data_IF_028878682384
#
_entry.id   IF_028878682384
#
_cell.length_a   1.000
_cell.length_b   1.000
_cell.length_c   1.000
_cell.angle_alpha   90.00
_cell.angle_beta   90.00
_cell.angle_gamma   90.00
#
_symmetry.space_group_name_H-M   'P 1'
#
loop_
_entity.id
_entity.type
_entity.pdbx_description
1 polymer ?
#
# COMPACT_ATOMS: atom_id res chain seq x y z
N UNK A 1 -11.48 0.60 2.54
CA UNK A 1 -11.07 1.95 1.86
C UNK A 1 -12.23 3.16 2.76
N UNK A 2 -13.61 2.86 2.49
CA UNK A 2 -14.06 4.24 3.42
C UNK A 2 -13.67 4.60 4.85
N UNK A 3 -13.03 3.79 5.73
CA UNK A 3 -12.44 4.34 7.07
C UNK A 3 -11.28 4.95 6.15
N UNK A 4 -10.28 4.88 5.53
CA UNK A 4 -9.27 5.75 4.66
C UNK A 4 -9.35 7.03 3.57
N UNK A 5 -10.73 6.71 3.24
CA UNK A 5 -11.58 7.98 2.65
C UNK A 5 -12.14 8.88 3.39
N UNK A 6 -12.23 8.56 4.69
CA UNK A 6 -12.75 9.62 5.80
C UNK A 6 -11.85 10.02 6.54
N UNK A 7 -10.75 8.91 6.55
CA UNK A 7 -9.39 9.82 7.14
C UNK A 7 -8.64 11.19 6.24
N UNK A 8 -9.02 10.77 4.87
CA UNK A 8 -8.20 12.04 3.90
C UNK A 8 -9.46 12.68 3.87
N UNK A 9 -10.52 12.71 4.15
CA UNK A 9 -11.61 13.98 3.88
C UNK A 9 -11.42 14.86 5.32
N UNK A 10 -11.46 14.10 6.12
CA UNK A 10 -10.99 14.82 7.69
C UNK A 10 -9.82 15.08 8.06
N UNK A 11 -8.93 14.79 7.18
CA UNK A 11 -7.77 15.41 7.01
C UNK A 11 -7.50 16.71 5.79
N UNK A 12 -8.24 16.67 4.95
CA UNK A 12 -8.42 17.57 4.13
C UNK A 12 -9.21 18.82 5.23
N UNK A 13 -10.13 18.83 5.62
CA UNK A 13 -11.04 19.55 6.14
C UNK A 13 -10.44 20.10 7.37
N UNK A 14 -9.60 19.57 8.17
CA UNK A 14 -9.06 19.97 8.97
C UNK A 14 -7.85 20.91 8.54
N UNK A 15 -6.69 20.46 7.36
CA UNK A 15 -6.05 21.33 7.12
C UNK A 15 -6.87 22.96 6.35
N UNK A 16 -8.38 22.69 5.16
CA UNK A 16 -8.73 23.84 4.99
C UNK A 16 -9.69 25.30 6.30
N UNK A 17 -9.97 24.25 7.56
CA UNK A 17 -10.00 24.94 8.68
C UNK A 17 -9.06 25.71 9.38
N UNK A 18 -8.23 24.69 9.57
CA UNK A 18 -6.94 25.38 10.01
C UNK A 18 -5.77 26.50 9.51
N UNK A 19 -6.04 26.58 7.79
CA UNK A 19 -5.53 27.24 7.07
C UNK A 19 -6.33 28.46 6.95
N UNK A 20 -7.52 28.65 6.48
CA UNK A 20 -8.52 29.70 6.80
C UNK A 20 -7.99 30.45 8.11
N UNK A 21 -8.40 29.59 9.29
CA UNK A 21 -8.62 30.10 10.88
C UNK A 21 -7.26 31.13 10.63
N UNK A 22 -5.84 30.66 10.21
CA UNK A 22 -4.50 31.18 10.33
C UNK A 22 -4.52 32.38 9.30
N UNK A 23 -5.40 32.14 8.13
CA UNK A 23 -5.36 33.29 7.09
C UNK A 23 -6.32 34.33 8.16
N UNK A 24 -7.23 34.39 9.05
CA UNK A 24 -8.09 35.15 9.55
C UNK A 24 -7.20 36.09 10.56
N UNK A 25 -5.90 35.09 11.30
CA UNK A 25 -5.60 35.58 12.28
C UNK A 25 -4.55 36.74 11.71
N UNK A 26 -3.79 36.26 10.62
CA UNK A 26 -3.11 37.12 10.14
C UNK A 26 -3.54 38.11 9.01
N UNK A 27 -4.64 38.66 8.48
CA UNK A 27 -5.49 39.72 8.76
C UNK A 27 -5.80 40.52 9.52
N UNK A 28 -6.06 39.82 10.88
CA UNK A 28 -6.45 40.23 12.51
C UNK A 28 -5.72 41.15 12.81
N UNK A 29 -3.97 40.32 13.03
CA UNK A 29 -2.52 40.67 13.30
C UNK A 29 -1.90 42.13 13.24
N UNK A 30 -2.96 43.29 12.68
CA UNK A 30 -2.46 44.21 12.57
C UNK A 30 -2.76 45.39 14.02
N UNK A 31 -3.18 44.75 14.52
CA UNK A 31 -3.76 45.38 15.78
C UNK A 31 -3.49 44.47 17.30
N UNK A 32 -3.01 44.77 18.02
CA UNK A 32 -2.79 44.79 19.51
C UNK A 32 -2.44 43.26 20.46
N UNK A 33 -1.06 43.74 20.85
CA UNK A 33 -1.35 43.52 22.49
C UNK A 33 -0.54 41.70 23.02
N UNK A 34 -0.16 41.04 22.16
CA UNK A 34 0.11 39.74 22.78
C UNK A 34 2.12 39.87 22.49
N UNK A 35 2.79 39.38 23.24
CA UNK A 35 4.33 39.09 23.05
C UNK A 35 4.37 38.33 21.86
N UNK A 36 4.99 38.93 20.76
CA UNK A 36 5.29 37.87 19.30
C UNK A 36 5.50 36.52 19.49
N UNK A 37 6.03 36.23 20.37
CA UNK A 37 6.74 35.17 20.63
C UNK A 37 5.54 33.96 21.62
N UNK A 38 5.49 34.47 21.99
CA UNK A 38 4.17 33.49 22.24
C UNK A 38 3.12 32.87 21.41
N UNK A 39 2.15 33.80 20.87
CA UNK A 39 1.73 33.20 19.76
C UNK A 39 2.32 32.95 18.21
N UNK A 40 3.54 32.55 18.37
CA UNK A 40 4.33 31.73 17.42
C UNK A 40 4.53 30.50 17.82
N UNK A 41 4.74 30.82 19.44
CA UNK A 41 5.06 29.69 20.10
C UNK A 41 3.73 28.70 19.78
N UNK A 42 2.07 28.85 20.24
CA UNK A 42 1.52 28.11 20.03
C UNK A 42 1.00 27.38 18.50
N UNK A 43 1.12 28.76 17.57
CA UNK A 43 0.84 28.38 15.72
C UNK A 43 2.12 27.47 15.83
N UNK A 44 3.67 27.07 16.06
CA UNK A 44 3.84 26.20 15.81
C UNK A 44 3.86 24.36 16.28
N UNK A 45 3.34 24.91 17.51
CA UNK A 45 3.05 23.69 18.53
C UNK A 45 1.79 22.87 17.63
N UNK A 46 0.86 23.53 16.45
CA UNK A 46 -0.29 23.28 16.44
C UNK A 46 0.25 22.74 15.38
N UNK A 47 0.83 23.30 14.08
CA UNK A 47 1.98 23.20 12.87
C UNK A 47 2.31 21.89 12.88
N UNK A 48 3.32 22.26 13.98
CA UNK A 48 4.05 20.31 14.06
C UNK A 48 3.15 19.32 14.60
N UNK A 49 2.63 19.79 15.07
CA UNK A 49 1.31 18.45 15.48
C UNK A 49 0.29 17.90 14.57
N UNK A 50 -0.08 19.25 13.48
CA UNK A 50 -0.23 18.47 11.72
C UNK A 50 0.25 18.15 11.00
N UNK A 51 1.47 18.39 11.23
CA UNK A 51 2.46 17.82 10.11
C UNK A 51 2.81 16.68 10.86
N UNK A 52 3.07 16.02 11.96
CA UNK A 52 3.48 14.61 12.58
C UNK A 52 1.56 13.83 12.35
N UNK A 53 0.61 14.50 12.52
CA UNK A 53 -0.56 13.45 12.08
C UNK A 53 -0.46 13.65 10.85
N UNK A 54 -0.01 13.87 9.58
CA UNK A 54 -0.30 14.06 8.21
C UNK A 54 0.60 12.59 7.86
N UNK A 55 2.04 12.61 8.56
CA UNK A 55 3.01 11.65 8.32
C UNK A 55 2.37 10.74 8.56
N UNK A 56 2.11 10.35 9.81
CA UNK A 56 1.53 8.80 10.37
C UNK A 56 0.19 8.41 9.74
N UNK A 57 -0.32 9.73 9.08
CA UNK A 57 -1.67 9.18 7.86
C UNK A 57 -1.19 8.57 6.91
N UNK A 58 -0.02 9.12 5.97
CA UNK A 58 0.64 8.66 5.08
C UNK A 58 1.24 7.68 5.44
N UNK A 59 1.66 6.56 6.53
CA UNK A 59 2.53 5.83 6.86
C UNK A 59 1.51 4.97 6.74
N UNK A 60 0.52 4.77 7.35
CA UNK A 60 -0.68 4.10 7.66
C UNK A 60 -1.08 3.86 5.81
N UNK A 61 -1.71 4.72 5.35
CA UNK A 61 -1.81 4.40 3.70
C UNK A 61 -1.00 3.45 3.17
N UNK A 62 0.47 3.68 3.37
CA UNK A 62 1.13 2.98 2.90
C UNK A 62 1.87 1.37 3.07
N UNK A 63 1.31 1.13 4.54
CA UNK A 63 1.26 0.25 4.69
C UNK A 63 0.32 -0.49 4.55
N UNK A 64 -0.86 0.11 4.39
CA UNK A 64 -2.33 -0.92 3.80
C UNK A 64 -2.38 -0.71 2.63
N UNK A 65 -1.59 -0.24 1.82
CA UNK A 65 -1.51 -0.13 0.52
C UNK A 65 -0.59 -1.51 -0.19
N UNK A 66 0.53 -1.61 0.99
CA UNK A 66 1.44 -2.70 0.67
C UNK A 66 0.62 -3.89 0.64
N UNK A 67 -0.06 -4.21 1.89
CA UNK A 67 -0.61 -5.32 2.29
C UNK A 67 -1.69 -5.77 1.52
N UNK A 68 -2.26 -4.76 0.60
CA UNK A 68 -3.10 -4.77 -0.34
C UNK A 68 -2.24 -5.79 -1.33
N UNK A 69 -1.55 -5.25 -1.88
CA UNK A 69 -0.74 -5.85 -2.99
C UNK A 69 -0.43 -6.87 -3.22
N UNK A 70 0.51 -7.41 -1.58
CA UNK A 70 0.64 -8.29 -0.99
C UNK A 70 -0.34 -9.61 -1.25
N UNK A 71 -1.56 -9.38 -0.90
CA UNK A 71 -2.83 -10.33 -0.80
C UNK A 71 -2.64 -10.15 -2.73
N UNK A 72 -2.80 -8.87 -3.09
CA UNK A 72 -3.48 -9.47 -4.47
C UNK A 72 -2.52 -10.17 -5.43
N UNK A 73 -1.38 -10.10 -5.06
CA UNK A 73 -0.18 -10.86 -6.09
C UNK A 73 -0.22 -12.58 -5.03
N UNK A 74 -0.62 -12.94 -4.00
CA UNK A 74 -0.92 -14.07 -3.15
C UNK A 74 -1.86 -14.34 -3.82
N UNK A 75 -3.27 -13.91 -4.08
CA UNK A 75 -4.26 -14.78 -4.82
C UNK A 75 -4.43 -14.86 -6.21
N UNK A 76 -3.52 -14.11 -6.68
CA UNK A 76 -3.12 -14.20 -8.30
C UNK A 76 -2.10 -15.45 -8.68
N UNK A 77 -1.04 -16.00 -7.51
CA UNK A 77 -0.40 -16.95 -7.52
C UNK A 77 -1.15 -18.14 -6.38
N UNK A 78 -2.16 -17.83 -6.14
CA UNK A 78 -2.81 -19.14 -5.57
C UNK A 78 -3.17 -20.45 -6.80
N UNK A 79 -3.01 -19.95 -7.94
CA UNK A 79 -3.34 -21.35 -9.35
C UNK A 79 -1.70 -21.48 -9.82
N UNK A 80 -0.25 -20.84 -9.02
CA UNK A 80 0.40 -20.97 -9.67
C UNK A 80 1.37 -21.97 -8.47
N UNK A 81 2.08 -23.19 -9.44
CA UNK A 81 2.53 -23.93 -8.80
C UNK A 81 4.24 -23.63 -9.40
N UNK A 82 5.35 -23.43 -8.94
CA UNK A 82 6.53 -23.61 -8.40
C UNK A 82 7.26 -24.60 -8.74
N UNK A 83 8.30 -25.63 -9.31
CA UNK A 83 8.73 -26.99 -9.39
C UNK A 83 10.07 -26.33 -9.73
N UNK A 84 10.82 -27.10 -8.14
CA UNK A 84 12.59 -26.97 -8.84
C UNK A 84 13.06 -27.92 -8.71
N UNK A 85 14.35 -28.00 -9.14
CA UNK A 85 15.19 -29.09 -9.50
C UNK A 85 14.75 -30.41 -10.44
N UNK A 86 14.49 -29.59 -12.06
CA UNK A 86 13.80 -30.31 -13.07
C UNK A 86 15.01 -30.06 -13.68
N UNK A 87 15.57 -30.53 -14.44
CA UNK A 87 16.99 -30.51 -15.69
C UNK A 87 16.52 -30.45 -16.50
N UNK A 88 17.32 -29.25 -16.74
CA UNK A 88 16.68 -28.13 -18.23
C UNK A 88 17.19 -28.94 -19.46
N UNK A 89 16.71 -29.13 -20.48
CA UNK A 89 17.02 -29.36 -22.16
C UNK A 89 16.34 -28.22 -22.88
N UNK A 90 17.33 -28.08 -24.02
CA UNK A 90 17.37 -27.13 -25.17
C UNK A 90 15.70 -27.62 -25.71
N UNK A 91 14.87 -26.78 -25.97
CA UNK A 91 13.54 -26.93 -26.47
C UNK A 91 12.70 -27.77 -25.92
N UNK A 92 12.79 -27.48 -24.07
CA UNK A 92 11.60 -28.78 -24.06
C UNK A 92 10.30 -27.79 -24.31
N UNK A 93 9.62 -29.22 -24.15
CA UNK A 93 7.94 -28.70 -23.91
C UNK A 93 7.96 -29.14 -22.18
N UNK A 94 7.76 -27.80 -21.86
CA UNK A 94 7.30 -27.54 -19.97
C UNK A 94 6.38 -28.14 -19.92
N UNK A 95 5.65 -28.51 -20.29
CA UNK A 95 4.11 -28.76 -19.63
C UNK A 95 4.16 -30.27 -19.91
N UNK A 96 4.52 -30.93 -20.73
CA UNK A 96 5.00 -32.39 -20.76
C UNK A 96 5.83 -33.14 -19.79
N UNK A 97 7.34 -32.33 -19.67
CA UNK A 97 8.11 -32.38 -18.58
C UNK A 97 7.23 -32.26 -17.25
N UNK A 98 6.69 -31.65 -16.81
CA UNK A 98 6.20 -31.52 -15.42
C UNK A 98 4.98 -31.96 -15.39
N UNK A 99 4.15 -32.80 -16.18
CA UNK A 99 2.95 -33.55 -16.04
C UNK A 99 4.32 -34.92 -16.11
N UNK A 100 4.75 -35.29 -17.03
CA UNK A 100 5.45 -36.82 -16.30
C UNK A 100 6.25 -36.58 -15.42
N UNK A 101 7.00 -35.56 -14.93
CA UNK A 101 7.37 -35.54 -13.67
C UNK A 101 6.57 -35.76 -12.41
N UNK A 102 5.42 -35.35 -12.11
CA UNK A 102 4.75 -35.04 -11.33
C UNK A 102 4.12 -36.31 -11.48
N UNK A 103 3.36 -37.19 -12.40
CA UNK A 103 3.37 -38.46 -12.74
C UNK A 103 4.12 -39.20 -11.77
N UNK A 104 5.58 -39.32 -12.17
CA UNK A 104 6.02 -39.95 -11.96
C UNK A 104 6.80 -39.95 -10.25
N UNK A 105 6.98 -38.56 -9.56
CA UNK A 105 7.39 -38.55 -8.26
C UNK A 105 5.83 -38.32 -6.84
N UNK A 106 4.91 -37.95 -7.72
CA UNK A 106 3.69 -37.66 -7.07
C UNK A 106 2.64 -38.65 -7.02
N UNK A 107 2.77 -39.50 -8.35
CA UNK A 107 2.16 -40.72 -8.84
C UNK A 107 0.53 -39.48 -9.36
N UNK A 108 0.15 -38.31 -9.79
CA UNK A 108 -0.54 -37.81 -9.90
C UNK A 108 -0.68 -37.58 -11.30
N UNK A 109 -1.59 -38.70 -11.78
CA UNK A 109 -1.77 -38.73 -13.26
C UNK A 109 -2.72 -38.20 -14.32
N UNK A 110 -3.80 -37.64 -12.98
CA UNK A 110 -4.66 -36.47 -13.76
C UNK A 110 -4.34 -35.10 -14.61
N UNK A 111 -3.01 -35.13 -14.10
CA UNK A 111 -2.59 -33.75 -14.95
C UNK A 111 -1.99 -34.20 -16.06
N UNK A 112 -2.54 -33.55 -17.37
CA UNK A 112 -1.86 -33.62 -18.86
C UNK A 112 -1.57 -32.52 -19.20
N UNK A 113 -0.57 -31.85 -20.19
CA UNK A 113 0.00 -31.37 -20.93
C UNK A 113 -1.11 -30.04 -20.70
N UNK A 114 -2.69 -30.33 -21.44
CA UNK A 114 -3.64 -29.36 -21.63
C UNK A 114 -4.61 -29.03 -20.51
N UNK A 115 -4.24 -29.76 -19.73
CA UNK A 115 -4.70 -29.12 -17.58
C UNK A 115 -4.06 -27.52 -17.36
N UNK A 116 -3.06 -27.61 -18.23
CA UNK A 116 -1.74 -26.00 -17.67
C UNK A 116 -2.36 -25.01 -18.69
N UNK A 117 -3.27 -24.21 -18.22
CA UNK A 117 -3.20 -22.79 -18.77
C UNK A 117 -1.77 -22.10 -19.15
N UNK A 118 -1.10 -21.83 -18.45
CA UNK A 118 0.42 -21.54 -19.06
C UNK A 118 1.78 -22.13 -18.23
N UNK A 119 2.27 -22.93 -19.03
CA UNK A 119 3.57 -23.60 -18.22
C UNK A 119 4.89 -23.15 -18.79
N UNK A 120 5.73 -22.24 -18.47
CA UNK A 120 6.95 -21.74 -18.36
C UNK A 120 8.54 -22.18 -18.08
#
# INVERSE_FOLDING_TARGET
>A
MDALKKQLDDMKETFTYRMRDFQKDLQKGNSDTASPSSRLASDFAVFRTFVMTSLECLQNQMELLSRLADQMETRSRGKILLIHGVPESKNENTASLVATTLAKHLSVTTLTPDTFSKCH
#
